data_IF_966188267515
#
_entry.id   IF_966188267515
#
_cell.length_a   1.000
_cell.length_b   1.000
_cell.length_c   1.000
_cell.angle_alpha   90.00
_cell.angle_beta   90.00
_cell.angle_gamma   90.00
#
_symmetry.space_group_name_H-M   'P 1'
#
loop_
_entity.id
_entity.type
_entity.pdbx_description
1 polymer ?
#
# COMPACT_ATOMS: atom_id res chain seq x y z
N UNK A 1 10.47 -14.65 -12.38
CA UNK A 1 11.48 -13.86 -12.91
C UNK A 1 13.16 -15.00 -12.25
N UNK A 2 12.83 -15.30 -11.08
CA UNK A 2 14.16 -16.07 -10.48
C UNK A 2 14.61 -17.10 -10.95
N UNK A 3 13.55 -17.74 -11.67
CA UNK A 3 13.57 -19.41 -12.85
C UNK A 3 14.44 -18.50 -14.25
N UNK A 4 14.00 -18.07 -14.73
CA UNK A 4 14.28 -17.22 -15.82
C UNK A 4 15.87 -16.83 -16.12
N UNK A 5 16.28 -16.07 -14.55
CA UNK A 5 17.52 -15.90 -14.34
C UNK A 5 19.15 -16.93 -14.52
N UNK A 6 18.17 -18.11 -13.76
CA UNK A 6 18.88 -19.40 -13.35
C UNK A 6 19.36 -19.82 -14.72
N UNK A 7 18.55 -19.96 -15.84
CA UNK A 7 18.55 -20.57 -17.22
C UNK A 7 19.85 -19.45 -17.92
N UNK A 8 20.29 -18.05 -17.42
CA UNK A 8 21.03 -17.75 -17.88
C UNK A 8 22.57 -17.56 -17.02
N UNK A 9 23.85 -17.91 -18.17
CA UNK A 9 24.05 -17.33 -19.72
C UNK A 9 23.23 -18.54 -20.57
N UNK A 10 23.31 -19.97 -19.78
CA UNK A 10 23.46 -20.93 -20.95
C UNK A 10 21.94 -21.68 -21.78
N UNK A 11 21.05 -20.55 -21.78
CA UNK A 11 19.96 -20.20 -22.61
C UNK A 11 19.74 -19.26 -23.23
N UNK A 12 20.38 -18.22 -23.51
CA UNK A 12 20.05 -16.95 -24.32
C UNK A 12 19.14 -17.10 -25.89
N UNK A 13 18.75 -17.86 -25.82
CA UNK A 13 17.37 -17.53 -26.72
C UNK A 13 16.38 -16.44 -26.43
N UNK A 14 16.01 -15.83 -27.81
CA UNK A 14 15.28 -14.68 -28.01
C UNK A 14 13.65 -14.77 -27.53
N UNK A 15 13.12 -15.72 -26.81
CA UNK A 15 12.13 -16.00 -26.15
C UNK A 15 12.41 -16.21 -24.75
N UNK A 16 13.10 -16.55 -24.42
CA UNK A 16 13.71 -16.12 -22.52
C UNK A 16 14.39 -14.88 -22.43
N UNK A 17 14.55 -14.67 -23.36
CA UNK A 17 14.76 -12.70 -23.05
C UNK A 17 13.62 -11.73 -23.11
N UNK A 18 13.19 -12.14 -24.09
CA UNK A 18 11.81 -11.70 -24.78
C UNK A 18 10.69 -11.73 -23.20
N UNK A 19 10.76 -12.53 -22.52
CA UNK A 19 10.44 -12.98 -21.41
C UNK A 19 10.96 -12.76 -19.94
N UNK A 20 11.82 -12.18 -19.97
CA UNK A 20 13.24 -11.88 -19.09
C UNK A 20 12.72 -10.22 -19.55
N UNK A 21 12.26 -9.18 -20.54
CA UNK A 21 12.29 -7.94 -20.59
C UNK A 21 10.28 -7.37 -20.03
N UNK A 22 9.93 -8.26 -20.44
CA UNK A 22 8.36 -8.27 -20.15
C UNK A 22 8.26 -8.35 -18.02
N UNK A 23 9.06 -9.56 -18.13
CA UNK A 23 9.11 -10.05 -16.27
C UNK A 23 9.67 -8.84 -15.48
N UNK A 24 10.82 -8.30 -16.61
CA UNK A 24 11.40 -6.29 -15.92
C UNK A 24 10.59 -5.43 -15.93
N UNK A 25 9.63 -5.31 -16.93
CA UNK A 25 8.87 -4.45 -17.07
C UNK A 25 8.15 -4.21 -16.03
N UNK A 26 7.09 -5.50 -15.65
CA UNK A 26 6.19 -5.27 -15.05
C UNK A 26 7.02 -5.61 -13.47
N UNK A 27 7.88 -5.78 -12.97
CA UNK A 27 8.40 -5.62 -11.10
C UNK A 27 9.01 -4.20 -11.22
N UNK A 28 9.40 -3.11 -12.22
CA UNK A 28 9.32 -1.76 -12.39
C UNK A 28 8.11 -1.10 -11.93
N UNK A 29 6.80 -1.60 -12.59
CA UNK A 29 6.04 -1.00 -12.17
C UNK A 29 4.97 -1.08 -11.22
N UNK A 30 5.51 -2.86 -10.71
CA UNK A 30 5.16 -2.97 -9.21
C UNK A 30 5.96 -2.46 -7.94
N UNK A 31 7.33 -1.83 -8.51
CA UNK A 31 8.11 -1.10 -7.75
C UNK A 31 7.60 0.22 -7.73
N UNK A 32 7.22 1.04 -8.65
CA UNK A 32 6.51 2.31 -8.83
C UNK A 32 5.34 2.19 -7.59
N UNK A 33 4.45 1.45 -7.95
CA UNK A 33 2.93 1.29 -7.22
C UNK A 33 3.19 1.14 -5.49
N UNK A 34 4.81 0.23 -5.20
CA UNK A 34 4.35 -0.01 -4.13
C UNK A 34 5.34 1.60 -3.50
N UNK A 35 6.08 2.26 -3.94
CA UNK A 35 6.78 3.08 -3.67
C UNK A 35 5.64 4.36 -3.50
N UNK A 36 4.43 4.33 -4.43
CA UNK A 36 3.74 5.47 -3.94
C UNK A 36 2.69 5.22 -3.21
N UNK A 37 2.94 3.45 -2.42
CA UNK A 37 2.12 2.83 -1.23
C UNK A 37 2.21 3.48 -0.28
N UNK A 38 4.35 3.72 -0.14
CA UNK A 38 4.96 3.95 1.24
C UNK A 38 4.83 5.54 1.58
N UNK A 39 5.19 6.02 0.23
CA UNK A 39 5.22 7.14 0.58
C UNK A 39 3.99 7.74 1.05
N UNK A 40 2.42 7.05 0.21
CA UNK A 40 1.32 7.11 1.35
C UNK A 40 1.49 7.26 2.77
N UNK A 41 1.59 6.09 3.00
CA UNK A 41 1.91 5.44 4.08
C UNK A 41 2.50 6.91 5.03
N UNK A 42 3.67 7.36 4.34
CA UNK A 42 4.56 8.37 5.31
C UNK A 42 3.97 9.40 5.57
N UNK A 43 2.88 9.49 4.57
CA UNK A 43 2.20 11.32 4.36
C UNK A 43 1.48 11.16 5.32
N UNK A 44 0.49 9.95 5.49
CA UNK A 44 -0.36 9.97 6.51
C UNK A 44 -0.19 9.90 8.11
N UNK A 45 1.66 8.91 8.40
CA UNK A 45 1.97 9.20 9.56
C UNK A 45 2.63 10.59 10.03
N UNK A 46 2.60 11.65 8.36
CA UNK A 46 3.23 12.43 9.11
C UNK A 46 2.77 13.82 9.78
N UNK A 47 1.45 13.02 9.72
CA UNK A 47 0.07 14.79 9.61
C UNK A 47 -0.52 14.24 10.67
N UNK A 48 -0.57 15.24 12.01
CA UNK A 48 -1.05 14.60 13.21
C UNK A 48 -2.33 15.07 12.83
N UNK A 49 -3.01 14.65 11.76
CA UNK A 49 -4.59 15.18 11.92
C UNK A 49 -5.19 13.62 11.47
N UNK A 50 -4.66 13.52 10.64
CA UNK A 50 -4.68 12.28 9.97
C UNK A 50 -4.51 10.97 11.23
N UNK A 51 -3.00 10.67 11.44
CA UNK A 51 -2.80 9.94 12.86
C UNK A 51 -4.13 10.22 13.90
N UNK A 52 -4.53 10.99 14.19
CA UNK A 52 -6.05 11.31 15.30
C UNK A 52 -6.75 10.77 14.70
N UNK A 53 -7.30 11.16 13.24
CA UNK A 53 -8.59 10.23 13.08
C UNK A 53 -8.56 8.77 13.03
N UNK A 54 -6.93 8.37 12.42
CA UNK A 54 -6.78 6.49 12.24
C UNK A 54 -7.16 6.34 14.41
N UNK A 55 -6.57 6.77 14.66
CA UNK A 55 -6.34 6.35 16.52
C UNK A 55 -8.03 6.84 17.39
N UNK A 56 -8.63 7.80 16.78
CA UNK A 56 -10.36 7.49 16.99
C UNK A 56 -11.05 6.22 15.77
N UNK A 57 -10.59 5.90 14.82
CA UNK A 57 -10.84 5.10 13.79
C UNK A 57 -11.21 3.12 14.71
N UNK A 58 -9.64 3.71 15.48
CA UNK A 58 -8.99 2.23 16.17
C UNK A 58 -9.89 2.04 17.92
N UNK A 59 -10.79 2.83 18.33
CA UNK A 59 -11.38 3.44 19.46
C UNK A 59 -12.94 2.99 19.37
N UNK A 60 -13.31 1.73 19.49
CA UNK A 60 -14.77 1.84 19.22
C UNK A 60 -15.64 2.53 17.86
N UNK A 61 -15.03 2.14 17.05
CA UNK A 61 -15.85 2.36 15.89
C UNK A 61 -16.13 1.46 15.74
N UNK A 62 -17.93 1.46 14.95
CA UNK A 62 -18.73 0.05 14.13
C UNK A 62 -18.98 0.57 12.80
N UNK A 63 -18.17 0.03 11.55
CA UNK A 63 -18.49 0.17 10.49
C UNK A 63 -19.98 0.06 9.84
N UNK A 64 -21.07 0.56 9.70
CA UNK A 64 -22.47 -0.01 8.87
C UNK A 64 -22.10 -0.48 7.63
N UNK A 65 -22.13 -2.19 7.60
CA UNK A 65 -21.63 -2.46 6.12
C UNK A 65 -22.49 -2.60 5.29
N UNK A 66 -23.68 -1.83 5.85
CA UNK A 66 -25.38 -1.48 4.74
C UNK A 66 -24.94 -0.01 4.12
N UNK A 67 -24.82 0.86 4.97
CA UNK A 67 -24.40 1.94 4.71
C UNK A 67 -22.87 2.86 3.87
N UNK A 68 -22.05 1.77 4.88
CA UNK A 68 -20.43 2.19 5.05
C UNK A 68 -20.13 3.46 5.65
N UNK A 69 -21.56 3.97 6.59
CA UNK A 69 -21.33 5.26 7.71
C UNK A 69 -20.20 4.56 8.96
N UNK A 70 -19.29 5.53 9.04
CA UNK A 70 -18.65 4.84 10.11
C UNK A 70 -19.20 5.46 11.83
N UNK A 71 -19.55 4.61 12.58
CA UNK A 71 -19.96 5.28 13.87
C UNK A 71 -18.92 5.12 14.67
N UNK A 72 -18.74 6.46 15.60
CA UNK A 72 -17.38 6.43 16.66
C UNK A 72 -17.80 6.51 18.09
N UNK A 73 -17.91 5.70 18.93
CA UNK A 73 -18.00 6.25 20.05
C UNK A 73 -16.64 7.11 21.07
N UNK A 74 -16.76 7.86 20.34
CA UNK A 74 -15.32 8.98 20.87
C UNK A 74 -15.58 9.58 22.42
N UNK A 75 -15.51 9.76 23.46
CA UNK A 75 -15.42 10.58 24.69
C UNK A 75 -15.08 11.58 24.17
N UNK A 76 -16.24 12.57 24.60
CA UNK A 76 -15.90 14.31 24.15
C UNK A 76 -14.97 15.13 24.02
N UNK A 77 -14.22 14.55 25.46
CA UNK A 77 -12.61 15.16 25.72
C UNK A 77 -11.88 15.06 24.99
N UNK A 78 -12.09 13.97 23.61
CA UNK A 78 -10.93 13.76 22.64
C UNK A 78 -11.43 14.30 21.45
N UNK A 79 -12.49 14.54 21.27
CA UNK A 79 -12.99 15.27 20.28
C UNK A 79 -12.83 16.75 20.14
N UNK A 80 -12.21 17.47 21.29
CA UNK A 80 -11.74 18.77 20.93
C UNK A 80 -10.55 19.29 21.45
N UNK A 81 -9.51 19.71 20.22
CA UNK A 81 -8.42 20.44 20.62
C UNK A 81 -8.46 21.19 20.41
N UNK A 82 -8.06 22.24 21.37
CA UNK A 82 -7.29 23.90 21.56
C UNK A 82 -6.77 23.88 20.64
#
# INVERSE_FOLDING_TARGET
VAALLEVLPNRLTGDVLEQLRLSKQSLVELGSRAGDLKQMLIDLLEDPHEIRRICIMGRNCTLDKVSDDMECAVPLEKQVAE
#
